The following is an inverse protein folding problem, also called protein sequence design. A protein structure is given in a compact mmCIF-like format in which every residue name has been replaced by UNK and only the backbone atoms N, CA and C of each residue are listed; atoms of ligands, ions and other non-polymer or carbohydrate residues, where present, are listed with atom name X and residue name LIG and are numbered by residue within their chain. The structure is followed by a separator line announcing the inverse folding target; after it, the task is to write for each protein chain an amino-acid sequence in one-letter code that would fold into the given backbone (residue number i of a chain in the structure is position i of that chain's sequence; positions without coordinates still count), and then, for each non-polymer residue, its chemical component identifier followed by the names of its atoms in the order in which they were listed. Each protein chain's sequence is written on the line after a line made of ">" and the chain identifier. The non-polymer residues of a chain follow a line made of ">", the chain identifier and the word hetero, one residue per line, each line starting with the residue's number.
data_IF_071880246617
#
_entry.id   IF_071880246617
#
_cell.length_a   1.000
_cell.length_b   1.000
_cell.length_c   1.000
_cell.angle_alpha   90.00
_cell.angle_beta   90.00
_cell.angle_gamma   90.00
#
_symmetry.space_group_name_H-M   'P 1'
#
loop_
_entity.id
_entity.type
_entity.pdbx_description
1 polymer ?
#
# COMPACT_ATOMS: atom_id res chain seq x y z
N UNK A 1 -3.30 17.69 35.40
CA UNK A 1 -5.08 17.34 35.82
C UNK A 1 -5.57 16.02 34.85
N UNK A 2 -5.35 15.37 33.85
CA UNK A 2 -5.68 13.88 33.25
C UNK A 2 -5.34 12.92 34.21
N UNK A 3 -3.90 13.02 34.82
CA UNK A 3 -3.58 12.27 35.69
C UNK A 3 -4.39 11.85 37.14
N UNK A 4 -4.67 12.87 37.48
CA UNK A 4 -5.26 12.60 38.59
C UNK A 4 -6.78 12.64 38.84
N UNK A 5 -7.65 12.46 37.49
CA UNK A 5 -8.95 11.90 37.49
C UNK A 5 -8.84 10.87 36.96
N UNK A 6 -7.71 10.01 36.29
CA UNK A 6 -7.29 8.48 36.19
C UNK A 6 -6.89 7.98 37.45
N UNK A 7 -6.41 8.50 38.59
CA UNK A 7 -6.04 8.13 39.56
C UNK A 7 -7.33 7.93 40.36
N UNK A 8 -8.33 9.24 40.67
CA UNK A 8 -9.43 8.97 41.32
C UNK A 8 -10.30 8.45 40.62
N UNK A 9 -10.26 7.62 39.38
CA UNK A 9 -10.89 7.24 38.81
C UNK A 9 -11.04 5.45 39.12
N UNK A 10 -9.65 4.93 39.03
CA UNK A 10 -8.93 3.88 39.73
C UNK A 10 -9.40 3.53 40.85
N UNK A 11 -8.89 4.80 42.18
CA UNK A 11 -8.95 4.62 43.12
C UNK A 11 -10.72 4.48 43.92
N UNK A 12 -11.80 5.28 43.04
CA UNK A 12 -13.29 4.98 43.65
C UNK A 12 -13.61 3.56 42.77
N UNK A 13 -12.61 3.09 41.40
CA UNK A 13 -13.26 1.53 40.91
C UNK A 13 -12.75 0.31 42.02
N UNK A 14 -12.19 0.74 43.00
CA UNK A 14 -11.36 -0.33 43.82
C UNK A 14 -11.91 -0.02 44.80
N UNK A 15 -12.56 0.95 45.86
CA UNK A 15 -13.42 1.72 46.68
C UNK A 15 -14.96 0.68 46.46
N UNK A 16 -14.68 0.89 45.15
CA UNK A 16 -16.52 0.30 44.38
C UNK A 16 -16.27 -1.93 45.02
N UNK A 17 -15.04 -1.93 44.22
CA UNK A 17 -14.85 -3.10 44.07
C UNK A 17 -14.77 -3.85 46.41
N UNK A 18 -14.68 -3.55 46.95
CA UNK A 18 -14.33 -3.40 47.94
C UNK A 18 -15.93 -3.05 48.80
N UNK A 19 -16.42 -2.23 48.49
CA UNK A 19 -17.33 -1.60 49.06
C UNK A 19 -18.78 -2.54 48.37
N UNK A 20 -18.98 -3.17 47.28
CA UNK A 20 -19.94 -3.66 47.19
C UNK A 20 -19.63 -5.27 47.31
N UNK A 21 -18.54 -5.12 48.12
CA UNK A 21 -18.02 -7.02 48.31
C UNK A 21 -17.85 -7.93 46.94
N UNK A 22 -17.65 -7.25 46.00
CA UNK A 22 -17.40 -7.47 44.31
C UNK A 22 -16.41 -8.60 44.31
N UNK A 23 -15.43 -9.21 45.26
CA UNK A 23 -14.77 -9.99 45.62
C UNK A 23 -15.48 -11.64 45.59
N UNK A 24 -16.45 -11.29 46.40
CA UNK A 24 -17.22 -12.94 46.59
C UNK A 24 -17.85 -13.39 45.58
N UNK A 25 -19.03 -11.78 44.73
CA UNK A 25 -19.77 -12.10 43.48
C UNK A 25 -18.95 -12.29 42.25
N UNK A 26 -17.26 -11.78 42.02
CA UNK A 26 -16.96 -12.29 41.22
C UNK A 26 -16.02 -13.67 40.73
N UNK A 27 -16.03 -14.39 41.46
CA UNK A 27 -15.74 -15.69 41.95
C UNK A 27 -16.89 -16.80 40.54
N UNK A 28 -16.00 -17.85 40.12
CA UNK A 28 -16.64 -19.10 39.00
C UNK A 28 -18.07 -19.13 39.35
N UNK A 29 -17.95 -19.28 40.57
CA UNK A 29 -19.43 -19.37 41.44
C UNK A 29 -20.50 -18.93 41.74
N UNK A 30 -19.91 -17.31 42.02
CA UNK A 30 -21.06 -16.31 41.76
C UNK A 30 -21.46 -15.97 40.82
N UNK A 31 -20.56 -15.79 39.71
CA UNK A 31 -21.03 -15.74 38.32
C UNK A 31 -22.08 -16.41 37.70
N UNK A 32 -21.60 -18.15 38.09
CA UNK A 32 -22.41 -19.15 37.72
C UNK A 32 -23.49 -19.31 38.69
N UNK A 33 -24.24 -19.04 39.49
CA UNK A 33 -24.87 -18.12 40.93
C UNK A 33 -26.08 -17.00 40.02
N UNK A 34 -25.71 -16.70 39.61
CA UNK A 34 -25.97 -14.97 38.78
C UNK A 34 -26.85 -15.45 37.29
N UNK A 35 -25.64 -15.92 36.45
CA UNK A 35 -26.27 -16.82 35.19
C UNK A 35 -27.28 -17.22 35.68
N UNK A 36 -27.49 -18.83 36.85
CA UNK A 36 -28.36 -19.89 36.52
C UNK A 36 -30.17 -18.37 37.46
N UNK A 37 -29.26 -17.60 38.18
CA UNK A 37 -30.77 -17.17 38.60
C UNK A 37 -31.53 -16.55 38.01
N UNK A 38 -30.63 -15.61 36.69
CA UNK A 38 -31.00 -14.75 35.65
C UNK A 38 -31.80 -16.04 34.29
N UNK A 39 -31.05 -17.26 34.15
CA UNK A 39 -31.59 -17.50 33.55
C UNK A 39 -33.03 -18.57 34.05
N UNK A 40 -33.27 -18.69 34.61
CA UNK A 40 -34.60 -19.20 35.78
C UNK A 40 -35.27 -18.45 36.02
N UNK A 41 -34.85 -16.74 36.05
CA UNK A 41 -35.82 -15.84 35.61
C UNK A 41 -36.16 -15.70 34.08
N UNK A 42 -35.71 -15.82 33.11
CA UNK A 42 -36.05 -15.55 31.95
C UNK A 42 -36.89 -16.46 31.32
N UNK A 43 -36.59 -17.66 32.01
CA UNK A 43 -37.64 -19.06 31.54
C UNK A 43 -39.01 -18.60 32.45
N UNK A 44 -39.16 -17.70 33.07
CA UNK A 44 -40.70 -17.20 33.76
C UNK A 44 -40.91 -16.30 32.87
N UNK A 45 -40.07 -15.25 32.75
CA UNK A 45 -40.76 -13.98 31.66
C UNK A 45 -39.79 -13.17 30.76
N UNK A 46 -39.64 -14.54 29.56
CA UNK A 46 -38.42 -14.83 28.74
C UNK A 46 -39.15 -13.15 27.46
N UNK A 47 -40.01 -12.96 27.61
CA UNK A 47 -40.47 -11.64 26.52
C UNK A 47 -39.93 -10.48 27.19
N UNK A 48 -40.24 -10.13 28.47
CA UNK A 48 -39.72 -9.23 29.24
C UNK A 48 -38.17 -9.01 29.40
N UNK A 49 -37.74 -10.20 29.85
CA UNK A 49 -36.10 -10.24 29.67
C UNK A 49 -35.48 -9.93 28.23
N UNK A 50 -35.64 -10.63 27.15
CA UNK A 50 -35.32 -10.28 26.07
C UNK A 50 -35.58 -8.44 25.38
N UNK A 51 -37.13 -8.27 25.51
CA UNK A 51 -37.19 -6.83 25.90
C UNK A 51 -36.58 -5.59 26.13
N UNK A 52 -36.48 -5.74 26.94
CA UNK A 52 -35.44 -5.01 28.08
C UNK A 52 -33.85 -5.12 27.83
N UNK A 53 -33.75 -6.48 27.99
CA UNK A 53 -31.84 -6.20 27.24
C UNK A 53 -31.90 -5.92 25.79
N UNK A 54 -33.24 -6.24 24.86
CA UNK A 54 -33.17 -5.84 23.12
C UNK A 54 -32.62 -4.22 23.77
N UNK A 55 -33.37 -3.24 24.47
CA UNK A 55 -33.37 -2.29 24.42
C UNK A 55 -32.50 -1.33 24.97
N UNK A 56 -32.14 -1.93 26.31
CA UNK A 56 -30.33 -1.71 26.90
C UNK A 56 -29.57 -1.59 25.77
N UNK A 57 -29.59 -2.93 25.27
CA UNK A 57 -28.15 -3.00 24.12
C UNK A 57 -28.25 -2.04 23.17
N UNK A 58 -29.20 -1.63 22.59
CA UNK A 58 -30.15 -0.62 21.21
C UNK A 58 -29.48 0.83 21.95
N UNK A 59 -29.85 1.26 23.05
CA UNK A 59 -29.66 2.24 24.08
C UNK A 59 -28.16 2.53 23.78
N UNK A 60 -27.55 1.81 25.19
CA UNK A 60 -25.83 1.95 24.97
C UNK A 60 -25.18 1.98 23.47
N UNK A 61 -25.69 1.20 22.62
CA UNK A 61 -24.85 1.33 21.48
C UNK A 61 -25.19 2.36 20.52
N UNK A 62 -26.99 3.06 20.44
CA UNK A 62 -26.65 4.57 20.60
C UNK A 62 -26.12 5.42 20.79
N UNK A 63 -25.88 5.22 22.30
CA UNK A 63 -25.15 6.51 22.74
C UNK A 63 -23.47 6.44 23.20
N UNK A 64 -22.96 5.39 22.07
CA UNK A 64 -22.06 5.38 21.69
C UNK A 64 -20.88 4.80 22.67
N UNK A 65 -21.29 4.02 23.69
CA UNK A 65 -20.69 3.85 24.83
C UNK A 65 -19.97 2.78 24.70
N UNK A 66 -18.49 2.54 25.23
CA UNK A 66 -17.96 1.24 25.44
C UNK A 66 -18.57 0.18 25.98
N UNK A 67 -18.87 -1.06 25.33
CA UNK A 67 -19.66 -1.90 26.54
C UNK A 67 -20.29 -3.03 25.51
N UNK A 68 -20.36 -3.00 24.57
CA UNK A 68 -21.49 -3.36 23.32
C UNK A 68 -20.61 -5.04 23.13
N UNK A 69 -19.10 -5.82 23.64
CA UNK A 69 -18.66 -6.52 23.45
C UNK A 69 -18.55 -7.46 24.90
N UNK A 70 -18.92 -6.87 25.46
CA UNK A 70 -19.40 -7.66 27.48
C UNK A 70 -21.05 -7.71 27.45
N UNK A 71 -21.53 -7.06 27.25
CA UNK A 71 -22.92 -7.02 26.30
C UNK A 71 -22.96 -8.36 25.60
N UNK A 72 -21.92 -8.69 24.33
CA UNK A 72 -22.61 -9.79 23.56
C UNK A 72 -22.20 -11.09 24.02
N UNK A 73 -21.22 -10.78 24.89
CA UNK A 73 -20.87 -12.24 26.01
C UNK A 73 -21.86 -12.69 26.61
N UNK A 74 -22.34 -11.48 27.39
CA UNK A 74 -23.79 -11.48 28.18
C UNK A 74 -25.36 -12.36 27.71
N UNK A 75 -25.19 -11.78 26.24
CA UNK A 75 -26.03 -12.34 26.06
C UNK A 75 -26.01 -14.09 25.07
N UNK A 76 -24.95 -14.45 24.76
CA UNK A 76 -24.39 -15.64 25.05
C UNK A 76 -25.07 -16.67 25.99
N UNK A 77 -23.84 -16.06 27.25
CA UNK A 77 -24.24 -16.69 28.62
C UNK A 77 -25.71 -16.74 28.97
N UNK A 78 -26.36 -15.85 28.44
CA UNK A 78 -28.08 -15.85 28.99
C UNK A 78 -29.38 -16.55 28.57
N UNK A 79 -28.68 -16.48 26.87
CA UNK A 79 -29.83 -16.58 25.56
C UNK A 79 -29.39 -18.03 24.91
N UNK A 80 -28.25 -18.21 25.00
CA UNK A 80 -27.73 -19.53 24.11
C UNK A 80 -27.35 -18.70 22.44
N UNK A 81 -26.48 -19.73 21.94
CA UNK A 81 -26.24 -19.35 20.55
C UNK A 81 -26.97 -18.57 19.81
N UNK A 82 -28.14 -19.29 19.63
CA UNK A 82 -29.24 -18.41 18.22
C UNK A 82 -29.70 -17.18 18.90
N UNK A 83 -30.53 -17.46 20.02
CA UNK A 83 -31.56 -16.50 20.47
C UNK A 83 -30.83 -15.50 20.73
N UNK A 84 -29.58 -15.27 21.50
CA UNK A 84 -28.44 -14.39 21.63
C UNK A 84 -27.37 -13.94 20.60
N UNK A 85 -27.39 -14.24 19.23
CA UNK A 85 -27.26 -13.98 18.01
C UNK A 85 -28.21 -13.27 17.23
N UNK A 86 -29.16 -13.51 16.73
CA UNK A 86 -30.40 -12.97 16.63
C UNK A 86 -30.85 -11.56 17.28
N UNK A 87 -31.02 -11.26 18.73
CA UNK A 87 -31.04 -10.44 19.84
C UNK A 87 -30.30 -9.13 19.46
N UNK A 88 -28.98 -9.67 19.34
CA UNK A 88 -28.01 -8.61 19.24
C UNK A 88 -27.34 -8.40 18.27
N UNK A 89 -27.49 -9.24 17.48
CA UNK A 89 -27.24 -8.94 15.76
C UNK A 89 -28.50 -7.83 15.59
N UNK A 90 -29.83 -8.07 15.56
CA UNK A 90 -30.81 -6.61 15.67
C UNK A 90 -30.63 -5.79 16.25
N UNK A 91 -30.10 -5.90 17.55
CA UNK A 91 -29.85 -4.77 18.81
C UNK A 91 -28.67 -3.77 18.31
N UNK A 92 -27.95 -4.26 17.93
CA UNK A 92 -26.70 -3.59 17.63
C UNK A 92 -26.56 -3.24 16.33
N UNK A 93 -27.26 -3.61 15.01
CA UNK A 93 -27.64 -2.97 13.60
C UNK A 93 -28.58 -1.23 14.00
N UNK A 94 -29.79 -1.44 15.06
CA UNK A 94 -30.11 -0.41 15.14
C UNK A 94 -29.76 0.55 15.98
N UNK A 95 -29.03 -0.04 17.21
CA UNK A 95 -28.48 1.22 18.07
C UNK A 95 -27.06 2.07 17.25
N UNK A 96 -26.25 1.01 16.14
CA UNK A 96 -25.16 1.68 15.36
C UNK A 96 -26.41 2.52 14.75
N UNK A 97 -27.47 2.18 14.17
CA UNK A 97 -27.98 3.47 12.77
C UNK A 97 -28.37 4.42 13.70
N UNK A 98 -28.69 4.31 14.92
CA UNK A 98 -29.25 5.69 15.66
C UNK A 98 -27.90 6.71 16.02
N UNK A 99 -27.02 5.79 16.29
CA UNK A 99 -25.70 6.70 16.36
C UNK A 99 -25.18 7.36 15.48
N UNK A 100 -25.55 6.58 14.30
CA UNK A 100 -24.77 6.93 12.70
C UNK A 100 -26.07 8.31 12.76
N UNK A 101 -27.31 8.34 13.03
CA UNK A 101 -28.40 9.45 12.66
C UNK A 101 -27.88 10.43 13.33
N UNK A 102 -27.75 10.22 14.46
CA UNK A 102 -27.44 11.18 15.69
C UNK A 102 -26.05 12.19 15.40
N UNK A 103 -25.08 11.52 14.78
CA UNK A 103 -23.69 12.01 14.16
C UNK A 103 -24.42 12.58 12.75
N UNK A 104 -24.68 12.25 12.13
CA UNK A 104 -25.47 12.59 10.83
C UNK A 104 -26.20 14.18 11.19
N UNK A 105 -27.24 14.45 11.95
CA UNK A 105 -27.98 15.40 11.60
C UNK A 105 -28.48 16.14 13.18
N UNK A 106 -27.32 15.40 14.39
CA UNK A 106 -27.71 16.19 15.61
C UNK A 106 -25.97 16.81 15.99
N UNK A 107 -25.41 16.12 15.83
CA UNK A 107 -24.16 16.40 16.75
C UNK A 107 -22.88 16.49 15.24
N UNK A 108 -23.09 16.46 14.32
CA UNK A 108 -22.16 16.29 13.06
C UNK A 108 -20.90 17.38 13.27
N UNK A 109 -21.12 18.68 13.83
CA UNK A 109 -20.42 19.96 13.99
C UNK A 109 -19.23 18.94 15.18
N UNK A 110 -19.55 18.75 15.89
CA UNK A 110 -19.07 17.92 17.81
C UNK A 110 -18.05 16.91 17.14
N UNK A 111 -18.25 16.12 16.41
CA UNK A 111 -17.86 14.57 15.71
C UNK A 111 -16.63 15.49 14.74
N UNK A 112 -17.23 16.25 13.73
CA UNK A 112 -16.07 16.71 12.23
C UNK A 112 -14.62 17.53 13.36
N UNK A 113 -15.18 17.98 14.25
CA UNK A 113 -13.94 18.63 15.24
C UNK A 113 -12.91 17.55 15.66
N UNK A 114 -13.90 16.75 16.08
CA UNK A 114 -12.61 15.45 16.63
C UNK A 114 -12.11 14.67 15.70
N UNK A 115 -12.79 14.62 14.63
CA UNK A 115 -12.55 13.50 13.35
C UNK A 115 -11.95 13.92 12.28
N UNK A 116 -11.96 15.17 11.99
CA UNK A 116 -12.53 16.17 10.80
C UNK A 116 -10.74 15.52 9.78
N UNK A 117 -9.77 15.76 10.13
CA UNK A 117 -8.35 15.29 9.67
C UNK A 117 -8.57 13.65 9.19
N UNK A 118 -9.10 12.77 9.78
CA UNK A 118 -9.56 11.43 9.33
C UNK A 118 -10.71 10.90 8.40
N UNK A 119 -12.04 11.94 7.90
CA UNK A 119 -12.70 12.03 7.01
C UNK A 119 -12.04 11.95 5.64
N UNK A 120 -11.27 12.57 5.07
CA UNK A 120 -10.61 12.38 3.74
C UNK A 120 -10.26 11.12 3.14
N UNK A 121 -9.51 10.52 4.06
CA UNK A 121 -9.24 9.15 3.84
C UNK A 121 -10.28 8.43 3.87
N UNK A 122 -11.54 8.25 4.59
CA UNK A 122 -12.57 7.68 4.60
C UNK A 122 -13.59 7.89 3.63
N UNK A 123 -13.48 8.98 3.36
CA UNK A 123 -14.47 9.17 2.17
C UNK A 123 -13.57 8.87 1.20
N UNK A 124 -12.69 8.94 0.70
CA UNK A 124 -11.78 8.39 -0.65
C UNK A 124 -11.63 6.99 -0.86
N UNK A 125 -11.74 6.49 0.60
CA UNK A 125 -12.12 4.79 0.47
C UNK A 125 -13.85 4.12 0.19
N UNK A 126 -14.68 5.15 0.60
CA UNK A 126 -16.24 4.82 0.33
C UNK A 126 -16.22 4.88 -1.25
N UNK A 127 -15.68 5.86 -1.55
CA UNK A 127 -15.86 6.59 -3.05
C UNK A 127 -15.60 5.13 -4.24
N UNK A 128 -14.09 4.57 -3.56
CA UNK A 128 -13.55 3.54 -4.20
C UNK A 128 -13.98 2.26 -4.04
N UNK A 129 -14.12 2.55 -2.95
CA UNK A 129 -14.97 0.65 -2.62
C UNK A 129 -16.33 0.65 -2.63
N UNK A 130 -17.38 1.74 -1.73
CA UNK A 130 -18.51 1.73 -1.25
C UNK A 130 -18.75 1.08 -0.56
N UNK A 131 -20.11 0.57 -0.46
CA UNK A 131 -20.59 -0.54 0.55
C UNK A 131 -19.69 -1.40 1.32
N UNK A 132 -18.38 -2.08 0.48
CA UNK A 132 -17.71 -3.05 0.81
C UNK A 132 -16.61 -1.74 1.51
N UNK A 133 -16.84 -1.05 1.90
CA UNK A 133 -15.29 -0.21 2.78
C UNK A 133 -16.03 -0.29 4.14
N UNK A 134 -17.26 -0.22 4.07
CA UNK A 134 -17.48 -0.31 5.44
C UNK A 134 -17.78 -1.79 5.43
N UNK A 135 -18.00 -2.33 5.42
CA UNK A 135 -18.47 -3.86 5.40
C UNK A 135 -16.54 -4.44 5.79
N UNK A 136 -15.64 -4.13 4.98
CA UNK A 136 -14.10 -4.26 5.79
C UNK A 136 -13.92 -3.50 7.08
N UNK A 137 -14.18 -1.91 7.12
CA UNK A 137 -13.79 -1.53 8.86
C UNK A 137 -14.66 -2.64 9.90
N UNK A 138 -15.58 -2.93 9.34
CA UNK A 138 -16.21 -4.09 10.36
C UNK A 138 -15.84 -4.95 10.92
N UNK A 139 -14.84 -5.79 10.17
CA UNK A 139 -14.18 -7.01 9.94
C UNK A 139 -12.88 -6.42 10.58
N UNK A 140 -12.42 -5.25 10.84
CA UNK A 140 -11.06 -4.90 11.46
C UNK A 140 -11.42 -4.52 12.91
N UNK A 141 -10.61 -5.13 13.81
CA UNK A 141 -10.68 -5.34 15.59
C UNK A 141 -10.33 -4.23 15.98
N UNK A 142 -9.07 -3.36 15.45
CA UNK A 142 -8.59 -2.41 15.75
C UNK A 142 -9.38 -1.48 15.88
N UNK A 143 -9.94 -1.30 15.15
CA UNK A 143 -11.10 0.11 15.17
C UNK A 143 -12.57 -0.21 16.00
N UNK A 144 -12.53 0.97 17.19
CA UNK A 144 -13.65 0.93 17.78
C UNK A 144 -15.07 0.78 17.36
N UNK A 145 -15.75 0.14 17.99
CA UNK A 145 -17.07 0.13 16.87
C UNK A 145 -18.13 1.13 16.71
N UNK A 146 -18.09 1.53 18.19
CA UNK A 146 -18.60 3.05 18.32
C UNK A 146 -17.76 4.21 17.33
N UNK A 147 -17.04 3.78 17.34
CA UNK A 147 -16.36 5.17 16.38
C UNK A 147 -16.88 5.62 14.85
N UNK A 148 -16.93 3.42 14.26
CA UNK A 148 -17.15 3.21 12.93
C UNK A 148 -18.73 4.34 12.70
N UNK A 149 -19.71 3.87 14.12
CA UNK A 149 -20.90 4.31 13.58
C UNK A 149 -20.98 5.97 13.84
N UNK A 150 -20.01 6.33 14.16
CA UNK A 150 -20.23 7.90 14.78
C UNK A 150 -19.62 8.62 13.70
N UNK A 151 -18.99 7.86 12.96
CA UNK A 151 -17.37 8.44 11.49
C UNK A 151 -18.40 8.40 10.10
N UNK A 152 -18.98 7.28 10.19
CA UNK A 152 -19.84 6.81 8.88
C UNK A 152 -21.17 7.63 8.75
N UNK A 153 -21.71 8.53 9.75
CA UNK A 153 -22.69 9.69 10.09
C UNK A 153 -22.01 10.78 9.19
N UNK A 154 -20.84 10.93 9.21
CA UNK A 154 -20.30 12.59 8.39
C UNK A 154 -20.13 11.74 7.25
N UNK A 155 -19.92 10.84 6.42
CA UNK A 155 -19.91 10.60 5.42
C UNK A 155 -20.85 10.33 4.12
N UNK A 156 -20.93 10.48 3.14
CA UNK A 156 -22.07 9.95 2.08
C UNK A 156 -22.84 9.18 1.91
N UNK A 157 -22.48 8.17 2.40
CA UNK A 157 -23.21 6.73 2.49
C UNK A 157 -24.56 6.94 2.30
N UNK A 158 -25.72 6.53 1.72
CA UNK A 158 -26.77 6.05 2.04
C UNK A 158 -27.54 5.55 3.63
N UNK A 159 -28.28 5.56 4.58
CA UNK A 159 -28.80 4.89 5.41
C UNK A 159 -28.85 3.81 5.50
N UNK A 160 -29.76 3.32 4.57
CA UNK A 160 -29.95 1.91 4.42
C UNK A 160 -28.76 1.33 3.73
N UNK A 161 -28.25 1.62 2.64
CA UNK A 161 -26.84 0.96 2.51
C UNK A 161 -25.56 0.90 3.81
N UNK A 162 -25.86 1.57 4.84
CA UNK A 162 -25.07 1.50 6.42
C UNK A 162 -26.04 0.33 7.08
N UNK A 163 -27.12 0.33 6.97
CA UNK A 163 -27.97 -0.53 8.01
C UNK A 163 -27.78 -2.02 7.13
N UNK A 164 -27.85 -2.64 6.34
CA UNK A 164 -27.89 -3.63 5.95
C UNK A 164 -26.17 -4.47 5.77
N UNK A 165 -25.59 -3.37 5.32
CA UNK A 165 -23.53 -3.52 5.31
C UNK A 165 -23.48 -3.97 7.14
N UNK A 166 -24.24 -2.73 7.90
CA UNK A 166 -23.68 -3.05 9.23
C UNK A 166 -24.25 -4.45 10.00
N UNK A 167 -25.68 -4.94 9.21
CA UNK A 167 -26.34 -6.37 9.76
C UNK A 167 -25.40 -7.66 9.29
N UNK A 168 -24.75 -6.99 8.13
CA UNK A 168 -23.88 -8.56 7.46
C UNK A 168 -22.73 -8.46 7.88
N UNK A 169 -21.96 -7.48 7.92
CA UNK A 169 -20.42 -7.19 8.25
C UNK A 169 -20.25 -7.26 9.79
N UNK A 170 -21.50 -7.47 10.82
CA UNK A 170 -20.94 -8.00 12.25
C UNK A 170 -21.49 -9.35 12.59
N UNK A 171 -22.29 -9.64 11.62
CA UNK A 171 -22.67 -10.93 11.82
C UNK A 171 -22.14 -12.16 12.85
N UNK A 172 -20.81 -12.50 11.66
CA UNK A 172 -19.71 -13.03 12.13
C UNK A 172 -19.10 -12.80 13.32
N UNK A 173 -19.06 -11.60 13.73
CA UNK A 173 -18.47 -11.11 14.74
C UNK A 173 -19.31 -11.46 16.04
N UNK A 174 -20.70 -11.22 15.73
CA UNK A 174 -21.35 -11.53 16.66
C UNK A 174 -21.77 -12.71 16.85
N UNK A 175 -21.60 -14.15 16.13
CA UNK A 175 -22.05 -15.19 16.26
C UNK A 175 -20.48 -15.57 16.89
N UNK A 176 -19.65 -14.94 16.80
CA UNK A 176 -18.31 -15.38 17.24
C UNK A 176 -18.24 -15.61 19.36
N UNK A 177 -18.46 -14.10 19.15
CA UNK A 177 -18.51 -13.40 20.58
C UNK A 177 -20.02 -13.92 21.41
N UNK A 178 -20.32 -14.11 20.71
CA UNK A 178 -22.43 -14.93 21.41
C UNK A 178 -21.63 -16.13 21.85
N UNK A 179 -21.09 -16.93 20.58
CA UNK A 179 -20.45 -18.34 20.98
C UNK A 179 -20.01 -18.85 22.17
N UNK A 180 -18.89 -17.44 22.27
CA UNK A 180 -17.51 -17.37 23.13
C UNK A 180 -18.29 -17.61 24.45
N UNK A 181 -19.48 -16.13 24.59
CA UNK A 181 -20.31 -16.46 26.07
C UNK A 181 -21.17 -17.86 26.39
N UNK A 182 -21.67 -18.17 25.35
CA UNK A 182 -22.43 -19.54 25.35
C UNK A 182 -21.61 -20.74 26.38
N UNK A 183 -20.41 -21.11 25.71
CA UNK A 183 -19.62 -21.56 26.03
C UNK A 183 -18.91 -21.00 28.01
N UNK A 184 -18.82 -19.76 27.80
CA UNK A 184 -18.62 -19.57 29.37
C UNK A 184 -19.29 -19.10 30.08
N UNK A 185 -20.54 -19.54 30.14
CA UNK A 185 -21.75 -20.32 31.10
C UNK A 185 -21.64 -21.18 31.43
N UNK A 186 -20.73 -22.10 30.82
CA UNK A 186 -21.19 -23.67 31.11
C UNK A 186 -20.02 -23.79 31.77
N UNK A 187 -19.12 -23.10 32.10
CA UNK A 187 -17.84 -23.43 32.95
C UNK A 187 -18.03 -23.95 34.51
N UNK A 188 -17.87 -25.03 34.89
CA UNK A 188 -18.22 -25.44 36.09
C UNK A 188 -17.15 -25.21 37.10
N UNK A 189 -16.05 -25.00 36.55
CA UNK A 189 -14.40 -25.01 37.27
C UNK A 189 -13.35 -24.13 36.85
N UNK A 190 -12.45 -23.90 37.02
CA UNK A 190 -11.28 -23.17 36.50
C UNK A 190 -10.39 -23.65 35.67
N UNK A 191 -10.54 -25.13 35.77
CA UNK A 191 -9.55 -26.40 34.93
C UNK A 191 -10.80 -26.19 33.28
N UNK A 192 -12.15 -26.23 33.74
CA UNK A 192 -13.09 -25.72 32.23
C UNK A 192 -12.69 -24.60 31.54
N UNK A 193 -12.12 -23.73 32.00
CA UNK A 193 -11.58 -22.67 31.08
C UNK A 193 -10.15 -23.28 30.07
N UNK A 194 -9.56 -24.13 30.25
CA UNK A 194 -8.63 -25.17 29.55
C UNK A 194 -9.59 -26.03 28.74
N UNK A 195 -10.40 -26.23 28.42
CA UNK A 195 -11.34 -26.57 27.67
C UNK A 195 -11.15 -26.85 26.46
N UNK A 196 -10.97 -28.20 25.54
CA UNK A 196 -10.94 -27.77 24.17
C UNK A 196 -11.76 -26.90 23.27
N UNK A 197 -13.24 -27.10 23.86
CA UNK A 197 -14.36 -26.09 23.31
C UNK A 197 -13.97 -24.81 23.18
N UNK A 198 -13.76 -24.28 24.66
CA UNK A 198 -13.29 -22.70 24.98
C UNK A 198 -12.26 -22.39 24.01
N UNK A 199 -11.14 -22.82 24.42
CA UNK A 199 -9.85 -22.53 23.65
C UNK A 199 -10.46 -22.32 21.99
N UNK A 200 -11.13 -23.48 21.33
CA UNK A 200 -11.44 -23.68 20.03
C UNK A 200 -12.69 -22.05 19.59
N UNK A 201 -13.42 -21.98 20.61
CA UNK A 201 -13.99 -20.68 20.75
C UNK A 201 -13.39 -19.25 20.53
N UNK A 202 -12.08 -19.34 21.67
CA UNK A 202 -11.16 -18.01 21.51
C UNK A 202 -10.63 -18.47 20.29
N UNK A 203 -10.09 -19.52 19.50
CA UNK A 203 -8.95 -19.19 18.66
C UNK A 203 -9.87 -19.13 17.52
N UNK A 204 -11.41 -19.40 17.09
CA UNK A 204 -12.36 -19.28 16.29
C UNK A 204 -12.68 -17.32 16.34
N UNK A 205 -12.93 -16.77 17.44
CA UNK A 205 -12.72 -15.35 17.63
C UNK A 205 -11.58 -14.88 17.01
N UNK A 206 -10.20 -14.65 17.55
CA UNK A 206 -8.99 -14.69 17.02
C UNK A 206 -8.96 -14.69 15.31
N UNK A 207 -9.40 -15.95 14.56
CA UNK A 207 -9.03 -16.42 13.55
C UNK A 207 -10.45 -15.56 12.58
N UNK A 208 -11.58 -15.27 12.83
CA UNK A 208 -12.69 -14.59 12.49
C UNK A 208 -12.23 -13.25 11.74
N UNK A 209 -11.49 -12.47 12.04
CA UNK A 209 -11.14 -11.42 11.25
C UNK A 209 -10.46 -11.59 9.84
N UNK A 210 -9.50 -12.25 9.72
CA UNK A 210 -8.44 -13.29 8.78
C UNK A 210 -9.23 -13.95 8.38
N UNK A 211 -10.65 -14.92 8.35
CA UNK A 211 -11.11 -15.26 7.56
C UNK A 211 -11.67 -14.56 6.80
N UNK A 212 -12.55 -13.46 7.64
CA UNK A 212 -13.15 -12.18 7.37
C UNK A 212 -12.24 -11.69 5.91
N UNK A 213 -11.20 -10.84 6.07
CA UNK A 213 -10.02 -10.44 5.43
C UNK A 213 -9.89 -11.43 3.90
N UNK A 214 -9.61 -12.53 3.87
CA UNK A 214 -9.33 -13.79 2.97
C UNK A 214 -10.99 -13.76 2.16
N UNK A 215 -11.74 -13.55 2.76
CA UNK A 215 -13.08 -13.68 1.69
C UNK A 215 -13.30 -12.82 1.04
N UNK A 216 -13.58 -11.12 1.48
CA UNK A 216 -13.31 -9.50 0.98
C UNK A 216 -12.08 -10.08 -0.03
N UNK A 217 -11.11 -10.57 -0.16
CA UNK A 217 -9.95 -10.15 -0.87
C UNK A 217 -9.95 -11.09 -2.03
N UNK A 218 -11.21 -12.28 -1.76
CA UNK A 218 -11.47 -13.16 -2.76
C UNK A 218 -12.46 -12.69 -3.61
N UNK A 219 -13.21 -11.92 -3.20
CA UNK A 219 -14.25 -10.71 -4.04
C UNK A 219 -13.77 -10.05 -4.82
N UNK A 220 -12.74 -8.91 -4.02
CA UNK A 220 -12.01 -8.09 -4.66
C UNK A 220 -11.27 -8.68 -6.16
N UNK A 221 -10.71 -9.73 -6.07
CA UNK A 221 -9.83 -10.61 -6.67
C UNK A 221 -11.14 -10.59 -7.94
N UNK A 222 -11.75 -11.35 -7.57
CA UNK A 222 -13.25 -11.63 -8.64
C UNK A 222 -14.06 -10.55 -9.35
N UNK A 223 -14.03 -9.49 -8.52
CA UNK A 223 -14.62 -8.23 -9.08
C UNK A 223 -13.50 -7.56 -9.84
N UNK A 224 -12.35 -7.74 -9.63
CA UNK A 224 -11.09 -6.80 -10.88
C UNK A 224 -10.83 -7.59 -11.74
N UNK A 225 -10.93 -8.69 -11.98
CA UNK A 225 -10.86 -10.10 -13.31
C UNK A 225 -11.67 -10.28 -13.88
N UNK A 226 -13.30 -9.63 -13.68
CA UNK A 226 -14.76 -9.49 -13.79
C UNK A 226 -14.37 -9.23 -15.72
N UNK A 227 -14.64 -10.40 -16.55
CA UNK A 227 -14.96 -9.79 -17.71
C UNK A 227 -13.44 -10.52 -18.22
N UNK A 228 -12.55 -10.67 -18.08
CA UNK A 228 -11.56 -11.83 -18.35
C UNK A 228 -11.99 -13.45 -17.60
N UNK A 229 -11.53 -13.89 -18.97
CA UNK A 229 -11.09 -15.44 -18.80
C UNK A 229 -9.57 -15.95 -18.22
N UNK A 230 -9.65 -16.52 -16.97
CA UNK A 230 -8.47 -16.67 -16.88
C UNK A 230 -7.83 -18.00 -17.09
N UNK A 231 -6.63 -17.95 -17.89
CA UNK A 231 -6.04 -19.11 -18.45
C UNK A 231 -5.60 -20.40 -17.07
N UNK A 232 -5.93 -21.56 -18.06
CA UNK A 232 -5.61 -23.08 -17.48
C UNK A 232 -4.15 -23.10 -17.14
N UNK A 233 -3.65 -22.96 -17.45
CA UNK A 233 -1.74 -22.67 -17.12
C UNK A 233 -1.89 -21.41 -18.48
N UNK A 234 -0.20 -21.45 -17.73
CA UNK A 234 0.52 -20.19 -18.04
C UNK A 234 2.03 -20.82 -19.00
N UNK A 235 2.19 -19.84 -20.17
CA UNK A 235 3.19 -20.15 -20.57
C UNK A 235 4.90 -19.84 -20.14
N UNK A 236 4.58 -18.72 -19.20
CA UNK A 236 5.50 -18.54 -18.53
C UNK A 236 5.08 -18.21 -16.92
N UNK A 237 5.69 -18.48 -16.00
CA UNK A 237 5.87 -18.24 -14.43
C UNK A 237 6.43 -16.14 -14.51
N UNK A 238 6.67 -15.70 -15.47
CA UNK A 238 6.88 -14.09 -15.26
C UNK A 238 7.37 -13.61 -16.76
N UNK A 239 6.49 -12.47 -17.49
CA UNK A 239 7.27 -12.07 -18.67
C UNK A 239 7.31 -10.78 -17.51
N UNK A 240 8.87 -9.93 -17.98
CA UNK A 240 9.28 -8.80 -18.27
C UNK A 240 9.63 -7.87 -19.17
N UNK A 241 8.97 -6.69 -18.75
CA UNK A 241 8.49 -5.85 -19.83
C UNK A 241 10.11 -4.32 -19.97
N UNK A 242 10.73 -4.49 -20.47
CA UNK A 242 11.64 -3.71 -20.74
C UNK A 242 13.39 -4.17 -19.91
N UNK A 243 14.40 -3.84 -20.29
CA UNK A 243 15.58 -4.65 -20.22
C UNK A 243 16.55 -3.44 -19.24
N UNK A 244 15.61 -2.27 -18.59
CA UNK A 244 16.77 -1.72 -17.87
C UNK A 244 16.50 -2.45 -16.81
N UNK A 245 17.54 -1.57 -15.44
CA UNK A 245 18.33 -2.28 -14.35
C UNK A 245 17.04 -3.31 -13.56
N UNK A 246 15.75 -2.36 -13.76
CA UNK A 246 14.82 -3.30 -13.06
C UNK A 246 14.48 -4.46 -13.43
N UNK A 247 14.50 -4.35 -14.82
CA UNK A 247 14.23 -5.63 -15.56
C UNK A 247 14.93 -6.79 -15.52
N UNK A 248 16.20 -6.44 -15.85
CA UNK A 248 17.55 -7.12 -15.99
C UNK A 248 17.80 -7.88 -14.55
N UNK A 249 17.74 -6.83 -13.41
CA UNK A 249 17.58 -7.71 -11.93
C UNK A 249 16.35 -8.55 -11.59
N UNK A 250 15.36 -8.59 -12.14
CA UNK A 250 13.58 -9.15 -11.99
C UNK A 250 14.19 -10.29 -12.53
N UNK A 251 14.57 -10.51 -14.19
CA UNK A 251 14.49 -11.32 -14.79
C UNK A 251 15.46 -12.62 -14.32
N UNK A 252 16.63 -12.13 -13.73
CA UNK A 252 18.07 -12.39 -13.48
C UNK A 252 17.57 -13.06 -12.25
N UNK A 253 16.77 -12.43 -10.93
CA UNK A 253 16.31 -13.42 -9.97
C UNK A 253 15.58 -14.57 -10.37
N UNK A 254 14.31 -14.17 -10.92
CA UNK A 254 13.10 -15.47 -11.32
C UNK A 254 13.81 -16.35 -12.19
N UNK A 255 15.35 -16.24 -12.39
CA UNK A 255 15.93 -16.88 -13.78
C UNK A 255 16.48 -18.29 -12.87
N UNK A 256 16.88 -17.60 -11.45
CA UNK A 256 18.12 -18.09 -10.26
C UNK A 256 17.01 -18.98 -9.55
N UNK A 257 15.64 -18.52 -9.49
CA UNK A 257 14.19 -19.97 -8.62
C UNK A 257 13.75 -20.63 -9.68
N UNK A 258 14.72 -21.00 -10.84
CA UNK A 258 14.32 -22.12 -11.89
C UNK A 258 12.73 -21.53 -12.53
N UNK A 259 12.08 -20.26 -12.74
CA UNK A 259 10.85 -19.62 -12.64
C UNK A 259 11.50 -19.39 -14.58
N UNK A 260 10.06 -19.83 -15.17
CA UNK A 260 10.39 -19.63 -16.97
C UNK A 260 9.79 -18.08 -16.81
N UNK A 261 11.15 -17.82 -17.54
CA UNK A 261 10.98 -16.27 -17.58
C UNK A 261 11.24 -15.63 -19.41
N UNK A 262 10.17 -15.05 -19.49
CA UNK A 262 10.40 -13.67 -21.01
C UNK A 262 10.85 -12.95 -20.31
N UNK A 263 12.05 -12.05 -20.85
CA UNK A 263 12.04 -10.67 -20.81
C UNK A 263 11.99 -9.97 -22.25
N UNK A 264 10.96 -9.01 -22.32
CA UNK A 264 10.80 -8.45 -23.75
C UNK A 264 11.50 -7.07 -23.44
N UNK A 265 12.70 -6.72 -24.70
CA UNK A 265 13.10 -5.45 -24.95
C UNK A 265 12.85 -4.72 -26.37
N UNK A 266 12.10 -3.41 -26.62
CA UNK A 266 12.08 -3.37 -27.89
C UNK A 266 13.59 -2.45 -28.73
N UNK A 267 14.03 -1.73 -27.93
CA UNK A 267 15.31 -1.02 -28.26
C UNK A 267 16.68 -1.94 -27.38
N UNK A 268 17.94 -1.18 -27.67
CA UNK A 268 18.99 -1.64 -27.10
C UNK A 268 19.16 -2.46 -25.46
N UNK A 269 19.55 -3.10 -25.08
CA UNK A 269 19.77 -4.39 -23.64
C UNK A 269 20.25 -2.91 -22.85
N UNK A 270 19.93 -3.56 -21.32
CA UNK A 270 20.77 -2.66 -20.62
C UNK A 270 20.19 -0.99 -20.13
N UNK A 271 19.04 -1.02 -20.98
CA UNK A 271 17.82 0.38 -20.93
C UNK A 271 18.75 1.75 -20.77
N UNK A 272 18.50 3.14 -20.42
CA UNK A 272 18.93 4.38 -20.29
C UNK A 272 20.05 4.11 -19.74
N UNK A 273 20.17 3.60 -18.18
CA UNK A 273 20.62 3.64 -17.77
C UNK A 273 22.36 2.99 -17.94
N UNK A 274 22.89 2.21 -19.04
CA UNK A 274 23.88 1.46 -19.84
C UNK A 274 24.00 2.48 -20.88
N UNK A 275 22.98 2.86 -21.77
CA UNK A 275 22.89 3.22 -23.18
C UNK A 275 23.38 5.11 -23.02
N UNK A 276 22.38 5.48 -22.42
CA UNK A 276 21.95 6.92 -22.28
C UNK A 276 22.14 7.63 -21.11
N UNK A 277 22.13 7.40 -20.41
CA UNK A 277 22.32 8.08 -18.57
C UNK A 277 23.22 7.29 -18.01
N UNK A 278 23.18 6.89 -17.06
CA UNK A 278 24.80 6.53 -15.90
C UNK A 278 25.77 6.15 -16.40
N UNK A 279 25.73 5.44 -16.52
CA UNK A 279 26.93 5.22 -18.04
C UNK A 279 28.00 6.00 -18.12
N UNK A 280 27.12 6.79 -19.58
CA UNK A 280 28.28 7.12 -19.99
C UNK A 280 27.92 8.64 -19.14
N UNK A 281 27.31 8.96 -18.85
CA UNK A 281 27.19 10.57 -17.73
C UNK A 281 28.30 10.51 -16.81
N UNK A 282 28.65 9.51 -16.18
CA UNK A 282 29.59 9.30 -15.38
C UNK A 282 31.17 9.04 -15.52
N UNK A 283 31.27 8.27 -16.74
CA UNK A 283 32.60 8.16 -17.54
C UNK A 283 32.81 9.72 -17.93
N UNK A 284 32.24 10.38 -18.56
CA UNK A 284 32.69 12.14 -19.20
C UNK A 284 32.43 12.86 -17.88
N UNK A 285 31.84 12.86 -16.74
CA UNK A 285 31.84 13.74 -15.43
C UNK A 285 33.33 12.82 -14.96
N UNK A 286 33.82 11.60 -15.20
CA UNK A 286 35.77 11.30 -14.71
C UNK A 286 35.95 12.37 -15.38
N UNK A 287 35.89 12.40 -16.73
CA UNK A 287 37.02 13.09 -18.06
C UNK A 287 37.40 14.50 -17.16
N UNK A 288 36.17 14.90 -17.01
CA UNK A 288 36.22 16.41 -16.70
C UNK A 288 36.31 16.83 -15.60
N UNK A 289 36.60 16.08 -14.22
CA UNK A 289 37.21 15.82 -12.87
C UNK A 289 38.50 16.24 -13.06
N UNK A 290 38.93 15.12 -14.19
CA UNK A 290 40.35 15.05 -14.45
C UNK A 290 40.87 15.89 -14.67
N UNK A 291 40.29 16.59 -15.46
CA UNK A 291 40.59 17.98 -16.39
C UNK A 291 40.73 19.51 -15.18
N UNK A 292 39.42 19.30 -14.36
CA UNK A 292 39.11 20.45 -13.68
C UNK A 292 40.33 20.11 -12.58
N UNK A 293 40.91 19.14 -12.12
CA UNK A 293 42.23 18.20 -11.02
C UNK A 293 43.44 19.24 -11.55
N UNK A 294 43.66 19.02 -13.21
CA UNK A 294 44.81 19.43 -13.75
C UNK A 294 44.86 20.87 -13.37
N UNK A 295 44.07 21.92 -13.42
CA UNK A 295 43.81 23.27 -13.65
C UNK A 295 43.86 23.83 -12.45
N UNK A 296 43.69 23.21 -10.96
CA UNK A 296 43.47 23.49 -10.18
C UNK A 296 44.04 22.19 -9.53
N UNK A 297 45.72 22.28 -9.48
CA UNK A 297 46.66 21.21 -8.78
C UNK A 297 47.01 21.87 -7.76
N UNK A 298 47.21 23.33 -7.82
CA UNK A 298 48.03 23.95 -7.02
C UNK A 298 47.56 24.00 -5.61
N UNK A 299 46.09 23.14 -5.57
CA UNK A 299 45.47 22.93 -4.21
C UNK A 299 45.88 21.60 -3.31
N UNK A 300 46.77 21.33 -4.48
CA UNK A 300 47.89 19.94 -4.02
C UNK A 300 49.19 20.04 -4.11
N UNK A 301 49.57 21.28 -4.09
CA UNK A 301 51.13 22.06 -3.69
C UNK A 301 51.45 21.32 -5.27
N UNK A 302 50.96 21.19 -6.31
CA UNK A 302 51.58 20.77 -7.93
C UNK A 302 51.33 21.84 -8.43
N UNK A 303 52.38 22.51 -9.26
CA UNK A 303 51.92 23.45 -10.32
C UNK A 303 50.51 23.07 -11.43
N UNK A 304 49.77 24.04 -11.60
CA UNK A 304 48.64 24.00 -12.43
C UNK A 304 48.71 23.87 -13.79
N UNK A 305 48.05 23.26 -15.06
CA UNK A 305 48.10 22.80 -16.30
C UNK A 305 47.03 23.32 -16.86
N UNK A 306 46.42 23.85 -18.01
CA UNK A 306 45.79 23.67 -18.80
C UNK A 306 45.66 22.53 -19.63
N UNK A 307 44.75 21.44 -19.44
CA UNK A 307 44.63 20.17 -20.21
C UNK A 307 44.23 20.41 -21.65
N UNK A 308 45.10 19.86 -22.47
CA UNK A 308 44.68 19.59 -23.89
C UNK A 308 43.37 18.49 -23.66
N UNK A 309 41.70 19.07 -24.52
CA UNK A 309 40.81 18.28 -24.20
C UNK A 309 40.34 17.65 -25.45
N UNK A 310 41.18 16.49 -26.38
CA UNK A 310 40.65 16.18 -27.35
C UNK A 310 39.21 15.43 -27.57
N UNK A 311 38.67 15.95 -27.70
CA UNK A 311 37.31 15.55 -27.46
C UNK A 311 36.75 14.39 -28.05
N UNK A 312 37.10 13.85 -29.64
CA UNK A 312 37.01 12.62 -30.13
C UNK A 312 37.46 11.48 -29.02
N UNK A 313 38.77 11.85 -28.61
CA UNK A 313 39.27 11.04 -27.86
C UNK A 313 38.45 10.80 -26.74
N UNK A 314 38.03 11.54 -26.19
CA UNK A 314 37.16 11.85 -24.53
C UNK A 314 35.94 11.23 -25.15
N UNK A 315 35.49 11.16 -26.12
CA UNK A 315 33.95 11.05 -26.35
C UNK A 315 34.03 8.93 -26.49
N UNK A 316 34.88 9.00 -27.33
CA UNK A 316 35.42 7.88 -27.46
C UNK A 316 35.66 6.83 -26.45
N UNK A 317 36.45 7.33 -25.49
CA UNK A 317 36.46 6.69 -23.87
C UNK A 317 34.75 6.65 -23.33
N UNK A 318 34.08 7.36 -23.62
CA UNK A 318 32.78 7.06 -22.80
C UNK A 318 32.44 6.07 -23.84
N UNK A 319 32.08 6.27 -24.78
CA UNK A 319 31.80 5.08 -25.97
C UNK A 319 32.35 3.58 -25.47
N UNK A 320 33.43 3.72 -25.19
CA UNK A 320 34.17 2.21 -24.32
C UNK A 320 33.83 1.93 -23.32
N UNK A 321 33.63 2.95 -22.63
CA UNK A 321 32.97 2.09 -21.39
C UNK A 321 31.86 1.71 -21.19
N UNK A 322 31.17 2.27 -22.34
CA UNK A 322 29.42 1.19 -22.45
C UNK A 322 29.82 -0.03 -23.04
N UNK A 323 30.59 0.31 -24.10
CA UNK A 323 31.10 -1.21 -24.86
C UNK A 323 31.65 -2.56 -23.73
N UNK A 324 32.22 -1.97 -23.08
CA UNK A 324 32.87 -2.50 -22.18
C UNK A 324 32.01 -3.08 -20.73
N UNK A 325 31.01 -2.76 -20.78
CA UNK A 325 29.74 -2.95 -19.81
C UNK A 325 28.75 -3.84 -20.49
N UNK A 326 28.65 -3.54 -21.77
CA UNK A 326 27.42 -4.25 -22.85
C UNK A 326 27.11 -5.63 -22.41
N UNK A 327 28.08 -6.44 -22.86
CA UNK A 327 28.01 -7.78 -22.85
C UNK A 327 27.71 -8.26 -21.33
N UNK A 328 27.57 -7.60 -20.29
CA UNK A 328 27.26 -7.97 -18.71
C UNK A 328 25.70 -7.89 -19.03
N UNK A 329 25.27 -7.01 -19.69
CA UNK A 329 23.75 -7.07 -19.58
C UNK A 329 22.97 -7.96 -21.26
N UNK A 330 23.64 -7.89 -22.09
CA UNK A 330 23.31 -8.52 -23.51
C UNK A 330 22.32 -9.66 -23.35
N UNK A 331 21.66 -9.96 -24.47
CA UNK A 331 20.84 -11.10 -24.82
C UNK A 331 21.64 -12.38 -24.57
N UNK A 332 22.42 -12.35 -25.05
CA UNK A 332 23.19 -14.11 -24.88
C UNK A 332 23.81 -14.52 -23.23
N UNK A 333 23.95 -13.58 -22.57
CA UNK A 333 24.19 -13.41 -21.18
C UNK A 333 22.82 -13.86 -20.28
N UNK A 334 22.01 -12.86 -20.82
CA UNK A 334 20.55 -13.45 -19.97
C UNK A 334 20.01 -15.08 -20.29
N UNK A 335 20.04 -15.37 -22.14
CA UNK A 335 19.88 -16.33 -22.47
C UNK A 335 21.07 -17.85 -21.98
N UNK A 336 21.54 -17.33 -21.99
CA UNK A 336 22.87 -18.15 -20.97
C UNK A 336 22.39 -18.71 -19.12
N UNK A 337 21.86 -17.54 -18.60
CA UNK A 337 21.39 -17.72 -17.60
C UNK A 337 19.58 -18.23 -17.47
N UNK A 338 18.85 -18.54 -18.38
CA UNK A 338 17.68 -19.20 -18.41
C UNK A 338 16.52 -18.63 -18.83
N UNK A 339 16.80 -17.19 -19.33
CA UNK A 339 15.67 -16.07 -19.22
C UNK A 339 15.51 -16.26 -20.92
N UNK A 340 14.52 -16.50 -21.19
CA UNK A 340 14.09 -16.24 -22.53
C UNK A 340 13.80 -15.04 -23.65
N UNK A 341 14.69 -14.64 -23.90
CA UNK A 341 14.80 -13.05 -24.36
C UNK A 341 14.45 -12.28 -25.58
N UNK A 342 13.16 -11.45 -25.53
CA UNK A 342 12.23 -11.38 -26.59
C UNK A 342 12.52 -10.01 -27.86
N UNK A 343 13.23 -10.05 -28.38
CA UNK A 343 13.43 -8.10 -29.19
C UNK A 343 12.13 -8.04 -29.58
N UNK A 344 11.32 -7.20 -28.93
CA UNK A 344 9.91 -6.70 -29.57
C UNK A 344 9.15 -5.91 -28.66
N UNK A 345 8.07 -5.04 -28.85
CA UNK A 345 7.24 -3.75 -28.29
C UNK A 345 6.40 -4.74 -27.69
N UNK A 346 6.17 -4.63 -26.18
CA UNK A 346 5.06 -5.54 -25.77
C UNK A 346 4.14 -4.48 -25.02
N UNK A 347 2.90 -5.68 -25.51
CA UNK A 347 1.05 -4.80 -24.93
C UNK A 347 0.42 -5.77 -24.72
N UNK A 348 0.27 -5.48 -23.05
CA UNK A 348 -0.59 -5.95 -21.77
C UNK A 348 -1.94 -5.59 -22.75
N UNK A 349 -2.30 -7.16 -23.02
CA UNK A 349 -3.81 -6.92 -23.85
C UNK A 349 -4.71 -7.33 -22.52
N UNK A 350 -4.93 -8.31 -21.61
CA UNK A 350 -5.67 -8.57 -20.42
C UNK A 350 -4.57 -8.84 -19.29
N UNK A 351 -5.47 -9.18 -18.09
CA UNK A 351 -4.74 -9.51 -16.86
C UNK A 351 -3.24 -10.38 -16.75
N UNK A 352 -3.42 -11.49 -17.75
CA UNK A 352 -2.44 -12.72 -17.69
C UNK A 352 -1.82 -12.55 -19.41
N UNK A 353 -1.88 -11.77 -20.01
CA UNK A 353 -1.63 -12.25 -21.64
C UNK A 353 -1.09 -10.56 -22.29
N UNK A 354 0.11 -11.11 -22.71
CA UNK A 354 0.75 -10.15 -23.62
C UNK A 354 1.16 -10.28 -24.60
N UNK A 355 0.75 -9.56 -25.33
CA UNK A 355 1.28 -9.41 -26.84
C UNK A 355 2.29 -8.70 -27.42
N UNK A 356 3.54 -9.05 -28.02
CA UNK A 356 4.70 -8.79 -28.77
C UNK A 356 5.16 -8.68 -30.09
N UNK A 357 4.89 -7.59 -30.59
CA UNK A 357 5.44 -7.48 -31.70
C UNK A 357 7.24 -7.21 -31.77
N UNK A 358 7.19 -8.56 -32.60
CA UNK A 358 8.83 -8.54 -32.99
C UNK A 358 9.18 -8.00 -33.60
N UNK A 359 10.34 -7.28 -33.49
CA UNK A 359 11.67 -6.52 -34.34
C UNK A 359 11.49 -6.92 -35.31
N UNK A 360 11.69 -8.27 -35.80
CA UNK A 360 12.03 -9.01 -37.64
C UNK A 360 10.56 -9.19 -37.56
N UNK A 361 9.41 -9.20 -37.25
CA UNK A 361 8.22 -8.79 -37.97
C UNK A 361 7.74 -9.80 -37.40
N UNK A 362 6.06 -10.00 -37.43
CA UNK A 362 5.30 -10.56 -36.93
C UNK A 362 5.00 -10.23 -35.24
N UNK A 363 3.79 -11.17 -34.48
CA UNK A 363 3.53 -11.15 -33.18
C UNK A 363 3.38 -12.03 -32.53
N UNK A 364 3.66 -12.30 -31.56
CA UNK A 364 3.86 -13.46 -30.89
C UNK A 364 2.96 -13.04 -29.81
N UNK A 365 2.02 -13.81 -28.73
CA UNK A 365 1.39 -13.36 -27.81
C UNK A 365 1.54 -14.85 -26.85
N UNK A 366 2.12 -14.69 -25.46
CA UNK A 366 2.26 -15.39 -24.23
C UNK A 366 1.48 -15.23 -22.97
N UNK A 367 1.38 -15.93 -22.01
CA UNK A 367 0.36 -15.94 -21.27
C UNK A 367 1.80 -16.29 -19.86
N UNK A 368 1.38 -15.27 -19.29
CA UNK A 368 2.11 -15.26 -17.89
C UNK A 368 1.07 -15.80 -16.55
N UNK A 369 1.60 -16.15 -15.12
CA UNK A 369 1.14 -15.85 -14.03
C UNK A 369 1.19 -14.57 -13.87
N UNK A 370 2.53 -13.58 -13.58
CA UNK A 370 2.70 -12.69 -13.27
C UNK A 370 3.35 -11.47 -14.39
N UNK A 371 3.21 -10.40 -14.21
CA UNK A 371 4.25 -9.25 -15.03
C UNK A 371 4.41 -8.49 -14.74
N UNK A 372 5.87 -8.20 -15.10
CA UNK A 372 6.38 -6.63 -14.38
C UNK A 372 6.79 -5.72 -15.67
N UNK A 373 6.19 -4.39 -15.69
CA UNK A 373 6.35 -3.29 -15.92
C UNK A 373 7.34 -2.79 -15.58
N UNK A 374 8.70 -2.48 -16.61
CA UNK A 374 10.06 -1.84 -16.18
C UNK A 374 10.29 -1.53 -17.38
N UNK A 375 9.27 -0.82 -18.26
CA UNK A 375 9.45 0.02 -19.57
C UNK A 375 10.34 1.55 -19.23
N UNK A 376 10.89 1.51 -17.76
CA UNK A 376 11.60 2.82 -17.95
C UNK A 376 10.86 4.27 -18.01
N UNK A 377 11.50 5.17 -18.58
CA UNK A 377 10.67 6.77 -18.36
C UNK A 377 11.90 7.30 -19.59
N UNK A 378 11.27 8.60 -20.31
CA UNK A 378 11.66 9.31 -21.59
C UNK A 378 11.73 10.66 -21.35
N UNK A 379 12.72 11.31 -21.71
CA UNK A 379 12.99 12.17 -21.49
C UNK A 379 11.56 13.70 -22.12
N UNK A 380 11.38 14.67 -21.08
CA UNK A 380 10.56 15.32 -21.38
C UNK A 380 10.92 16.87 -22.04
N UNK A 381 10.42 17.30 -23.28
CA UNK A 381 10.17 18.44 -23.81
C UNK A 381 9.51 19.41 -23.48
N UNK A 382 9.95 20.53 -22.88
CA UNK A 382 8.95 21.51 -22.28
C UNK A 382 8.39 22.06 -23.68
N UNK A 383 7.07 22.23 -23.62
CA UNK A 383 6.36 22.97 -24.48
C UNK A 383 6.82 24.52 -24.67
N UNK A 384 7.70 24.94 -25.50
CA UNK A 384 8.79 26.23 -25.70
C UNK A 384 8.46 26.15 -27.07
N UNK A 385 7.46 27.44 -27.49
CA UNK A 385 7.51 27.35 -28.99
C UNK A 385 8.92 28.13 -29.77
N UNK A 386 8.84 27.21 -31.00
CA UNK A 386 9.69 26.90 -31.93
C UNK A 386 10.95 25.49 -31.29
N UNK A 387 11.06 24.72 -30.03
CA UNK A 387 11.80 24.22 -29.69
C UNK A 387 12.36 22.76 -30.70
N UNK A 388 11.48 22.28 -31.34
CA UNK A 388 11.13 21.54 -31.78
C UNK A 388 12.08 21.73 -33.32
N UNK A 389 12.01 22.95 -34.02
CA UNK A 389 12.69 23.41 -34.78
C UNK A 389 14.21 23.49 -34.79
N UNK A 390 14.54 23.73 -33.46
CA UNK A 390 15.43 24.42 -32.65
C UNK A 390 17.10 23.54 -32.78
N UNK A 391 16.78 21.98 -33.31
CA UNK A 391 17.36 20.96 -33.05
C UNK A 391 18.05 20.43 -31.90
N UNK A 392 16.92 21.03 -30.80
CA UNK A 392 17.36 20.40 -29.21
C UNK A 392 18.13 18.89 -29.48
N UNK A 393 18.54 18.58 -28.47
CA UNK A 393 19.17 17.50 -27.98
C UNK A 393 18.53 17.33 -26.57
N UNK A 394 18.59 15.28 -26.33
CA UNK A 394 18.02 14.85 -25.36
C UNK A 394 19.16 14.25 -24.42
N UNK A 395 18.79 13.74 -23.42
CA UNK A 395 20.19 12.66 -22.83
C UNK A 395 19.76 11.14 -24.18
N UNK A 396 18.61 11.02 -24.77
CA UNK A 396 18.91 10.09 -25.15
C UNK A 396 19.31 9.96 -26.91
N UNK A 397 19.76 11.54 -27.31
CA UNK A 397 20.26 11.79 -28.46
C UNK A 397 21.28 12.41 -28.47
N UNK A 398 21.82 13.32 -27.60
CA UNK A 398 23.31 13.69 -26.88
C UNK A 398 24.07 13.09 -27.51
N UNK A 399 24.54 11.69 -27.13
CA UNK A 399 25.86 11.40 -27.01
C UNK A 399 26.21 10.70 -28.37
N UNK A 400 25.33 10.72 -29.47
CA UNK A 400 25.45 10.41 -30.90
C UNK A 400 25.75 11.92 -31.46
N UNK A 401 25.09 12.56 -30.93
CA UNK A 401 25.73 14.18 -31.69
C UNK A 401 26.68 14.20 -30.95
N UNK A 402 27.26 14.32 -29.56
CA UNK A 402 28.52 14.31 -29.25
C UNK A 402 29.68 13.51 -29.93
N UNK A 403 29.05 12.46 -30.34
CA UNK A 403 30.33 11.50 -31.20
C UNK A 403 30.89 11.75 -32.43
N UNK A 404 29.52 12.62 -33.37
CA UNK A 404 30.46 13.46 -34.10
C UNK A 404 30.19 14.85 -34.51
N UNK A 405 30.94 15.00 -33.00
CA UNK A 405 31.62 16.31 -33.32
C UNK A 405 32.74 16.56 -33.07
N UNK A 406 33.99 17.06 -33.63
CA UNK A 406 35.67 17.29 -33.88
C UNK A 406 36.25 18.10 -32.45
N UNK A 407 34.87 18.64 -32.16
CA UNK A 407 35.65 19.53 -30.41
C UNK A 407 34.46 19.65 -29.88
N UNK A 408 34.79 19.97 -28.17
CA UNK A 408 33.11 20.87 -27.60
C UNK A 408 32.80 21.45 -28.19
N UNK A 409 31.29 21.84 -27.68
CA UNK A 409 30.40 22.44 -28.61
C UNK A 409 31.24 24.06 -27.57
N UNK A 410 31.32 25.18 -28.06
CA UNK A 410 31.76 26.89 -27.18
C UNK A 410 30.91 26.91 -26.68
N UNK A 411 29.54 26.99 -26.80
CA UNK A 411 28.58 27.58 -25.93
C UNK A 411 27.38 26.07 -25.83
N UNK A 412 26.79 26.04 -25.05
CA UNK A 412 25.81 25.37 -24.85
C UNK A 412 24.52 25.34 -23.83
N UNK A 413 23.31 25.77 -24.09
CA UNK A 413 22.54 26.44 -23.02
C UNK A 413 21.72 24.75 -22.38
N UNK A 414 21.16 24.09 -21.24
CA UNK A 414 21.08 23.37 -20.56
C UNK A 414 19.69 23.88 -20.10
N UNK A 415 18.56 23.28 -20.46
CA UNK A 415 17.47 23.55 -20.17
C UNK A 415 17.38 22.41 -18.82
N UNK A 416 17.32 22.70 -17.39
CA UNK A 416 16.55 21.93 -16.19
C UNK A 416 17.91 22.19 -15.46
N UNK A 417 17.61 22.19 -14.39
CA UNK A 417 18.15 22.54 -13.11
C UNK A 417 18.28 21.24 -12.16
N UNK A 418 17.67 19.51 -12.53
CA UNK A 418 17.73 18.88 -11.75
C UNK A 418 19.29 18.28 -11.98
N UNK A 419 19.17 16.50 -10.85
CA UNK A 419 20.67 15.92 -11.34
C UNK A 419 21.08 16.07 -12.40
N UNK A 420 20.28 15.60 -13.84
CA UNK A 420 20.94 15.90 -15.03
C UNK A 420 21.72 16.65 -15.39
N UNK A 421 20.76 17.80 -15.74
CA UNK A 421 21.20 19.25 -16.30
C UNK A 421 22.64 19.61 -15.20
N UNK A 422 22.58 19.33 -14.31
CA UNK A 422 23.44 20.09 -13.45
C UNK A 422 24.86 19.04 -13.49
N UNK A 423 24.70 17.77 -13.80
CA UNK A 423 26.05 17.11 -13.59
C UNK A 423 26.39 17.08 -15.15
N UNK A 424 25.89 17.38 -15.68
CA UNK A 424 25.96 17.92 -17.24
C UNK A 424 26.85 19.01 -18.22
N UNK A 425 26.21 20.05 -16.98
CA UNK A 425 26.44 21.38 -16.92
C UNK A 425 27.68 21.27 -16.44
N UNK A 426 27.93 21.03 -15.39
CA UNK A 426 29.40 20.73 -14.89
C UNK A 426 30.59 20.15 -15.84
N UNK A 427 30.41 19.16 -16.25
CA UNK A 427 31.05 18.50 -16.75
C UNK A 427 31.24 19.15 -18.07
N UNK A 428 30.65 19.60 -19.27
CA UNK A 428 31.01 20.06 -20.72
C UNK A 428 31.63 21.90 -19.73
N UNK A 429 31.69 22.68 -18.78
CA UNK A 429 32.11 23.60 -18.48
C UNK A 429 33.59 23.25 -17.82
N UNK A 430 33.71 22.27 -17.75
CA UNK A 430 35.40 21.70 -17.15
C UNK A 430 35.64 21.31 -18.23
N UNK A 431 35.27 20.84 -19.27
CA UNK A 431 36.12 20.58 -20.24
C UNK A 431 35.80 21.40 -21.38
N UNK A 432 35.69 22.59 -20.91
CA UNK A 432 36.18 23.89 -22.18
C UNK A 432 34.84 24.64 -22.55
N UNK A 433 33.66 24.10 -22.79
CA UNK A 433 31.95 25.21 -22.98
C UNK A 433 31.94 25.80 -22.12
N UNK A 434 31.69 27.23 -23.01
CA UNK A 434 30.48 28.18 -22.06
C UNK A 434 28.98 27.69 -21.75
N UNK A 435 28.59 27.51 -20.63
CA UNK A 435 27.47 26.56 -20.54
C UNK A 435 26.47 27.49 -19.18
N UNK A 436 25.14 27.98 -20.33
CA UNK A 436 24.17 28.29 -19.65
C UNK A 436 23.13 27.07 -19.12
N UNK A 437 22.79 27.34 -17.77
CA UNK A 437 21.87 26.36 -17.52
C UNK A 437 20.29 27.68 -17.24
N UNK A 438 19.44 26.60 -17.36
CA UNK A 438 17.80 27.42 -17.28
C UNK A 438 16.96 26.56 -16.36
N UNK A 439 16.96 26.88 -15.24
CA UNK A 439 15.92 26.29 -14.71
C UNK A 439 14.19 27.45 -14.44
N UNK A 440 13.26 26.69 -14.85
CA UNK A 440 12.32 27.19 -14.21
C UNK A 440 11.83 27.51 -12.20
N UNK A 441 12.12 26.92 -12.09
CA UNK A 441 12.09 27.11 -10.18
C UNK A 441 13.05 28.28 -9.78
N UNK A 442 12.87 28.29 -8.50
CA UNK A 442 13.94 29.46 -8.07
C UNK A 442 15.45 28.89 -7.80
N UNK A 443 15.12 27.57 -7.47
CA UNK A 443 16.89 26.63 -7.23
C UNK A 443 17.28 25.42 -8.01
N UNK A 444 17.80 24.97 -8.33
CA UNK A 444 19.10 23.95 -8.79
C UNK A 444 18.84 22.96 -7.84
N UNK A 445 18.48 21.86 -7.95
CA UNK A 445 18.33 20.47 -7.38
C UNK A 445 17.83 20.42 -6.36
N UNK A 446 15.91 21.72 -6.31
CA UNK A 446 14.99 21.94 -5.44
C UNK A 446 14.16 20.73 -4.29
N UNK A 447 14.79 19.38 -4.74
CA UNK A 447 14.49 18.11 -3.92
C UNK A 447 15.18 18.18 -2.68
N UNK A 448 16.37 18.50 -2.74
CA UNK A 448 17.72 18.44 -1.98
C UNK A 448 17.50 19.47 -0.61
N UNK A 449 17.85 19.48 0.59
CA UNK A 449 17.94 20.45 1.19
C UNK A 449 18.91 21.32 0.47
N UNK A 450 18.44 22.48 1.12
CA UNK A 450 18.83 23.86 0.72
C UNK A 450 20.39 24.34 0.88
N UNK A 451 20.80 23.57 2.03
CA UNK A 451 22.47 23.90 2.68
C UNK A 451 23.36 22.59 1.72
#
# INVERSE_FOLDING_TARGET
>A
MKKIAILAALAALIAAYFWFDLGSELTVEGIKARVDQAQAFYQENALAVLAIFFLTYVAVTAASLPGAAVMTLAAGALFGLVEGTILVSFASTIGATLAFLSSRYVLRDSIEARFGDRLKSINEGLERDGAFYLFTLRMIPAIPFFVINLVMGLTRIRTWTFVWVSQLGMLLGTIAFVNAGTQLAQIESMSGLLSPTLIGSFVFLGIVPWIAKGIVGVIQRRKVYAGFTRPKSYDRNLIVIGAGSAGLVSAYIAATVKAKVTLVEANEMGGDCLNTGCVPSKALIKSAKVASTMRNADRYGIAPVEPQVPWRETIARVLDVIKAIEPHDSVERYTGLGVDVVKGYATIVDPWTVEIALNDGGTQRLTARSIVIASGAEPVVPPIPGIEASGYLTSETMWDAFAQMDAAPDRIAVLGGGPIGCELSQALARLGSKVTQVEMADELLGREDAD
#
